data_IF_542792449976
#
_entry.id   IF_542792449976
#
_cell.length_a   1.000
_cell.length_b   1.000
_cell.length_c   1.000
_cell.angle_alpha   90.00
_cell.angle_beta   90.00
_cell.angle_gamma   90.00
#
_symmetry.space_group_name_H-M   'P 1'
#
loop_
_entity.id
_entity.type
_entity.pdbx_description
1 polymer ?
#
# COMPACT_ATOMS: atom_id res chain seq x y z
N UNK A 1 -31.88 -48.74 13.41
CA UNK A 1 -32.18 -46.98 14.48
C UNK A 1 -32.10 -47.27 15.89
N UNK A 2 -32.71 -48.06 16.56
CA UNK A 2 -32.72 -48.06 18.20
C UNK A 2 -31.50 -49.31 18.51
N UNK A 3 -31.09 -50.09 18.33
CA UNK A 3 -29.77 -50.76 18.74
C UNK A 3 -28.61 -49.61 18.82
N UNK A 4 -28.05 -48.42 18.10
CA UNK A 4 -27.21 -47.89 18.02
C UNK A 4 -27.41 -46.94 19.51
N UNK A 5 -28.79 -46.57 19.60
CA UNK A 5 -28.69 -45.58 20.77
C UNK A 5 -28.95 -46.40 21.93
N UNK A 6 -28.94 -47.41 22.32
CA UNK A 6 -28.86 -48.17 23.78
C UNK A 6 -27.18 -48.53 23.58
N UNK A 7 -26.28 -48.84 22.54
CA UNK A 7 -25.09 -49.52 22.66
C UNK A 7 -24.72 -47.46 23.15
N UNK A 8 -24.81 -46.75 22.98
CA UNK A 8 -24.32 -45.56 23.31
C UNK A 8 -24.70 -44.49 24.32
N UNK A 9 -26.18 -45.12 24.78
CA UNK A 9 -26.37 -45.32 25.99
C UNK A 9 -25.73 -46.01 27.14
N UNK A 10 -25.24 -46.98 27.10
CA UNK A 10 -24.51 -48.11 27.86
C UNK A 10 -23.14 -47.63 27.87
N UNK A 11 -22.81 -46.99 27.13
CA UNK A 11 -21.11 -46.07 26.71
C UNK A 11 -20.95 -45.61 27.78
N UNK A 12 -21.62 -44.60 27.79
CA UNK A 12 -22.16 -43.15 28.53
C UNK A 12 -22.21 -43.47 29.60
N UNK A 13 -23.38 -44.29 30.17
CA UNK A 13 -23.17 -44.80 31.94
C UNK A 13 -21.80 -45.43 32.62
N UNK A 14 -21.25 -46.26 31.52
CA UNK A 14 -20.06 -47.19 31.94
C UNK A 14 -19.07 -46.07 31.61
N UNK A 15 -19.21 -44.90 31.39
CA UNK A 15 -18.06 -43.79 31.41
C UNK A 15 -18.20 -43.08 32.44
N UNK A 16 -19.48 -42.78 32.90
CA UNK A 16 -19.45 -41.99 34.28
C UNK A 16 -19.09 -42.77 35.59
N UNK A 17 -19.60 -43.83 35.62
CA UNK A 17 -19.46 -44.76 36.27
C UNK A 17 -17.76 -45.33 36.85
N UNK A 18 -17.40 -45.42 35.67
CA UNK A 18 -15.39 -45.33 35.58
C UNK A 18 -15.24 -43.89 36.43
N UNK A 19 -15.87 -42.22 35.74
CA UNK A 19 -15.65 -41.51 35.85
C UNK A 19 -15.71 -41.52 37.62
N UNK A 20 -16.65 -41.68 38.21
CA UNK A 20 -16.84 -41.45 39.55
C UNK A 20 -16.07 -42.36 40.47
N UNK A 21 -15.87 -43.37 39.87
CA UNK A 21 -15.19 -44.33 40.31
C UNK A 21 -13.47 -43.89 40.67
N UNK A 22 -13.19 -43.33 39.71
CA UNK A 22 -11.74 -42.59 39.74
C UNK A 22 -11.68 -41.53 40.68
N UNK A 23 -12.80 -40.63 40.88
CA UNK A 23 -13.07 -39.85 41.95
C UNK A 23 -12.65 -39.94 43.10
N UNK A 24 -13.82 -40.93 43.39
CA UNK A 24 -13.96 -41.57 44.66
C UNK A 24 -12.15 -42.16 45.31
N UNK A 25 -11.54 -42.72 44.54
CA UNK A 25 -10.70 -43.35 44.80
C UNK A 25 -9.12 -42.42 45.08
N UNK A 26 -9.44 -41.16 44.13
CA UNK A 26 -8.23 -40.22 44.48
C UNK A 26 -8.72 -39.06 45.77
N UNK A 27 -10.17 -39.21 46.23
CA UNK A 27 -10.97 -38.70 46.90
C UNK A 27 -10.09 -39.16 48.15
N UNK A 28 -10.19 -40.73 48.04
CA UNK A 28 -10.10 -41.35 49.21
C UNK A 28 -8.09 -41.26 49.43
N UNK A 29 -7.39 -41.36 48.36
CA UNK A 29 -6.12 -41.55 48.44
C UNK A 29 -5.45 -39.97 48.74
N UNK A 30 -5.92 -38.94 48.13
CA UNK A 30 -5.86 -37.57 49.15
C UNK A 30 -6.29 -37.02 50.50
N UNK A 31 -7.05 -37.77 51.32
CA UNK A 31 -7.60 -38.15 52.50
C UNK A 31 -6.79 -38.79 53.46
N UNK A 32 -6.48 -39.83 53.02
CA UNK A 32 -4.70 -40.25 53.49
C UNK A 32 -3.68 -39.77 53.64
N UNK A 33 -3.33 -39.03 52.91
CA UNK A 33 -1.86 -37.86 52.29
C UNK A 33 -2.26 -36.92 53.45
N UNK A 34 -2.68 -36.58 53.51
CA UNK A 34 -3.71 -35.38 54.72
C UNK A 34 -3.90 -35.68 55.91
N UNK A 35 -3.52 -36.90 56.13
CA UNK A 35 -3.59 -37.80 57.82
C UNK A 35 -4.79 -37.39 58.76
N UNK A 36 -5.90 -37.58 57.38
CA UNK A 36 -7.57 -37.38 58.11
C UNK A 36 -8.03 -38.76 57.85
N UNK A 37 -6.98 -40.03 58.78
CA UNK A 37 -7.56 -41.42 58.90
C UNK A 37 -8.52 -41.63 59.73
N UNK A 38 -9.10 -40.72 60.73
CA UNK A 38 -9.50 -40.95 61.57
C UNK A 38 -11.38 -41.17 61.45
N UNK A 39 -11.33 -42.46 62.42
CA UNK A 39 -12.95 -42.70 61.83
C UNK A 39 -14.24 -41.70 62.76
N UNK A 40 -13.70 -40.61 63.87
CA UNK A 40 -14.72 -40.11 64.76
C UNK A 40 -15.95 -39.87 63.40
N UNK A 41 -17.00 -39.10 64.21
CA UNK A 41 -18.30 -38.36 62.89
C UNK A 41 -17.21 -37.44 62.84
N UNK A 42 -16.47 -36.92 62.98
CA UNK A 42 -15.54 -35.32 62.82
C UNK A 42 -14.62 -35.60 62.00
N UNK A 43 -13.86 -37.05 61.48
CA UNK A 43 -13.24 -37.07 60.46
C UNK A 43 -13.75 -37.35 59.26
N UNK A 44 -15.39 -37.97 59.88
CA UNK A 44 -16.18 -38.60 58.64
C UNK A 44 -16.63 -37.46 57.82
N UNK A 45 -17.18 -36.37 58.59
CA UNK A 45 -17.65 -35.03 58.14
C UNK A 45 -16.65 -34.45 56.96
N UNK A 46 -15.38 -34.24 58.18
CA UNK A 46 -14.17 -33.74 56.98
C UNK A 46 -14.29 -34.32 55.28
N UNK A 47 -13.88 -35.45 55.74
CA UNK A 47 -13.78 -36.32 54.38
C UNK A 47 -14.69 -36.20 53.45
N UNK A 48 -16.17 -35.89 53.94
CA UNK A 48 -17.03 -35.70 53.01
C UNK A 48 -17.17 -34.28 52.50
N UNK A 49 -16.49 -33.24 53.09
CA UNK A 49 -15.82 -32.03 52.46
C UNK A 49 -15.23 -31.81 51.69
N UNK A 50 -13.86 -32.19 51.85
CA UNK A 50 -12.98 -32.21 50.95
C UNK A 50 -12.96 -33.12 50.04
N UNK A 51 -13.96 -34.31 50.00
CA UNK A 51 -14.72 -35.03 48.67
C UNK A 51 -15.17 -34.33 47.64
N UNK A 52 -16.05 -33.59 48.15
CA UNK A 52 -16.77 -33.10 47.74
C UNK A 52 -16.03 -31.53 46.82
N UNK A 53 -15.25 -31.12 47.85
CA UNK A 53 -14.52 -29.89 46.67
C UNK A 53 -13.47 -30.49 45.82
N UNK A 54 -12.81 -31.87 46.09
CA UNK A 54 -11.83 -32.43 44.82
C UNK A 54 -13.36 -32.33 44.01
N UNK A 55 -14.66 -33.38 44.44
CA UNK A 55 -15.05 -33.55 42.64
C UNK A 55 -16.03 -32.65 41.95
N UNK A 56 -16.05 -31.40 43.28
CA UNK A 56 -16.21 -30.31 42.33
C UNK A 56 -15.15 -29.60 40.93
N UNK A 57 -13.73 -29.46 41.97
CA UNK A 57 -12.77 -29.07 41.22
C UNK A 57 -12.59 -30.03 39.87
N UNK A 58 -12.61 -31.51 40.04
CA UNK A 58 -12.29 -32.36 39.11
C UNK A 58 -13.51 -31.87 37.83
N UNK A 59 -14.63 -31.47 38.22
CA UNK A 59 -15.73 -31.05 37.63
C UNK A 59 -15.76 -30.01 36.65
N UNK A 60 -15.29 -28.99 37.56
CA UNK A 60 -14.92 -27.83 36.85
C UNK A 60 -13.61 -28.14 35.48
N UNK A 61 -12.76 -28.70 36.27
CA UNK A 61 -11.00 -28.89 35.42
C UNK A 61 -12.09 -29.78 33.94
N UNK A 62 -12.57 -30.66 34.28
CA UNK A 62 -13.24 -31.47 33.10
C UNK A 62 -14.29 -31.11 32.10
N UNK A 63 -14.74 -29.61 32.47
CA UNK A 63 -15.92 -28.88 31.99
C UNK A 63 -14.58 -27.90 31.12
N UNK A 64 -13.47 -27.53 32.17
CA UNK A 64 -13.29 -26.23 30.97
C UNK A 64 -12.14 -27.10 29.75
N UNK A 65 -11.65 -28.52 30.02
CA UNK A 65 -11.08 -29.45 28.84
C UNK A 65 -11.57 -29.53 28.32
N UNK A 66 -13.57 -30.08 28.25
CA UNK A 66 -14.54 -30.05 27.25
C UNK A 66 -14.21 -28.85 26.00
N UNK A 67 -14.94 -27.49 27.49
CA UNK A 67 -14.79 -26.68 26.36
C UNK A 67 -14.07 -25.97 25.36
N UNK A 68 -12.23 -26.57 26.05
CA UNK A 68 -11.29 -25.71 25.38
C UNK A 68 -11.08 -26.80 23.90
N UNK A 69 -11.31 -28.16 23.79
CA UNK A 69 -11.38 -29.16 23.08
C UNK A 69 -12.70 -28.87 22.09
N UNK A 70 -14.08 -28.35 22.68
CA UNK A 70 -14.83 -28.29 21.70
C UNK A 70 -14.60 -26.60 20.65
N UNK A 71 -14.09 -26.05 21.37
CA UNK A 71 -13.70 -24.67 21.30
C UNK A 71 -12.44 -25.13 19.56
N UNK A 72 -11.55 -25.37 20.23
CA UNK A 72 -10.50 -25.79 19.51
C UNK A 72 -11.04 -26.41 18.29
N UNK A 73 -12.12 -27.38 18.23
CA UNK A 73 -12.41 -28.62 16.83
C UNK A 73 -13.34 -27.06 16.37
N UNK A 74 -14.75 -26.67 16.96
CA UNK A 74 -15.23 -25.30 16.38
C UNK A 74 -13.99 -24.54 15.49
N UNK A 75 -13.31 -24.12 16.39
CA UNK A 75 -12.45 -22.98 15.29
C UNK A 75 -12.02 -23.73 14.49
N UNK A 76 -11.25 -25.12 14.45
CA UNK A 76 -10.38 -25.39 13.71
C UNK A 76 -11.26 -25.95 12.32
N UNK A 77 -12.17 -26.49 12.47
CA UNK A 77 -12.95 -27.65 11.50
C UNK A 77 -14.60 -27.34 11.29
N UNK A 78 -14.90 -25.60 12.05
CA UNK A 78 -16.42 -25.46 11.67
C UNK A 78 -16.43 -23.66 11.40
N UNK A 79 -15.93 -23.47 12.31
CA UNK A 79 -15.77 -21.98 12.28
C UNK A 79 -14.63 -21.38 10.68
N UNK A 80 -13.65 -22.16 10.57
CA UNK A 80 -12.52 -21.59 9.34
C UNK A 80 -13.52 -21.93 8.49
N UNK A 81 -14.61 -23.20 8.18
CA UNK A 81 -15.31 -23.49 7.29
C UNK A 81 -16.44 -22.95 7.06
N UNK A 82 -16.82 -21.80 8.06
CA UNK A 82 -18.03 -20.76 7.56
C UNK A 82 -17.41 -19.25 7.73
N UNK A 83 -16.83 -18.92 8.33
CA UNK A 83 -15.57 -18.16 8.45
C UNK A 83 -14.91 -17.50 7.38
N UNK A 84 -13.98 -18.05 6.78
CA UNK A 84 -13.34 -18.22 5.96
C UNK A 84 -13.47 -18.08 5.04
N UNK A 85 -14.92 -18.56 4.77
CA UNK A 85 -15.62 -18.42 3.45
C UNK A 85 -16.54 -16.93 3.38
N UNK A 86 -15.95 -16.09 4.61
CA UNK A 86 -16.74 -14.78 4.56
C UNK A 86 -15.85 -14.01 2.98
N UNK A 87 -16.67 -12.99 2.74
CA UNK A 87 -16.19 -12.59 1.39
C UNK A 87 -15.30 -11.35 1.61
N UNK A 88 -14.87 -11.39 2.82
CA UNK A 88 -13.79 -10.21 3.51
C UNK A 88 -12.44 -10.78 3.34
N UNK A 89 -12.73 -11.99 3.34
CA UNK A 89 -11.17 -12.65 3.24
C UNK A 89 -10.98 -13.41 1.90
N UNK A 90 -11.85 -13.71 1.36
CA UNK A 90 -11.72 -14.20 -0.06
C UNK A 90 -11.74 -13.72 -0.87
N UNK A 91 -10.21 -13.87 -1.93
CA UNK A 91 -10.33 -12.75 -3.17
C UNK A 91 -10.66 -13.31 -4.68
N UNK A 92 -11.78 -13.21 -4.94
CA UNK A 92 -12.49 -14.09 -6.06
C UNK A 92 -10.90 -13.66 -7.14
N UNK A 93 -10.86 -14.79 -7.90
CA UNK A 93 -9.42 -15.16 -9.38
C UNK A 93 -10.59 -15.20 -10.83
N UNK A 94 -11.61 -16.05 -10.40
CA UNK A 94 -12.63 -16.26 -11.17
C UNK A 94 -13.89 -16.93 -10.96
N UNK A 95 -14.93 -17.15 -11.85
CA UNK A 95 -16.17 -17.93 -11.37
C UNK A 95 -15.86 -19.19 -10.86
N UNK A 96 -14.32 -19.90 -10.90
CA UNK A 96 -13.92 -21.19 -10.56
C UNK A 96 -13.12 -21.47 -9.76
N UNK A 97 -12.86 -19.95 -9.17
CA UNK A 97 -11.24 -20.18 -8.29
C UNK A 97 -11.16 -18.90 -7.44
N UNK A 98 -11.36 -19.32 -6.22
CA UNK A 98 -11.07 -17.94 -5.14
C UNK A 98 -9.74 -18.48 -4.08
N UNK A 99 -8.99 -17.23 -3.50
CA UNK A 99 -7.84 -17.51 -3.25
C UNK A 99 -8.10 -16.66 -1.47
N UNK A 100 -7.70 -17.85 -0.54
CA UNK A 100 -8.13 -17.52 0.77
C UNK A 100 -6.49 -17.29 1.28
N UNK A 101 -6.29 -15.97 1.62
CA UNK A 101 -5.09 -15.91 2.52
C UNK A 101 -5.20 -15.90 3.89
N UNK A 102 -4.18 -16.59 4.49
CA UNK A 102 -4.31 -16.97 6.10
C UNK A 102 -3.70 -15.45 7.00
N UNK A 103 -4.24 -15.72 8.06
CA UNK A 103 -3.95 -14.30 8.87
C UNK A 103 -1.83 -14.71 9.07
N UNK A 104 -1.53 -15.33 8.83
CA UNK A 104 0.09 -15.63 9.21
C UNK A 104 0.67 -15.83 7.77
N UNK A 105 0.27 -15.39 6.68
CA UNK A 105 0.59 -15.55 5.29
C UNK A 105 1.87 -16.28 4.97
N UNK A 106 0.99 -17.68 5.53
CA UNK A 106 1.62 -18.90 5.44
C UNK A 106 1.22 -19.93 4.94
N UNK A 107 -0.34 -19.49 4.95
CA UNK A 107 -1.12 -20.90 5.02
C UNK A 107 -2.04 -20.95 3.83
N UNK A 108 -2.06 -19.93 2.99
CA UNK A 108 -3.50 -19.34 1.74
C UNK A 108 -3.59 -20.73 0.80
N UNK A 109 -4.63 -20.33 0.22
CA UNK A 109 -4.53 -21.98 -0.09
C UNK A 109 -5.97 -20.95 -1.61
N UNK A 110 -5.96 -21.98 -2.22
CA UNK A 110 -7.08 -21.27 -3.70
C UNK A 110 -8.50 -23.00 -3.47
N UNK A 111 -9.70 -22.51 -3.31
CA UNK A 111 -10.48 -22.84 -3.72
C UNK A 111 -11.23 -23.00 -4.58
N UNK A 112 -11.31 -24.21 -5.54
CA UNK A 112 -12.44 -24.18 -6.44
C UNK A 112 -14.06 -23.80 -5.79
N UNK A 113 -15.28 -23.98 -6.93
CA UNK A 113 -16.26 -23.82 -6.96
C UNK A 113 -17.08 -24.95 -6.42
N UNK A 114 -16.31 -26.17 -6.31
CA UNK A 114 -17.03 -27.45 -6.05
C UNK A 114 -16.23 -27.56 -4.62
N UNK A 115 -15.69 -26.51 -3.59
CA UNK A 115 -15.15 -26.80 -2.61
C UNK A 115 -13.90 -27.17 -2.16
N UNK A 116 -13.11 -27.70 -3.28
CA UNK A 116 -11.73 -28.65 -3.41
C UNK A 116 -10.40 -27.44 -3.53
N UNK A 117 -9.77 -27.72 -2.00
CA UNK A 117 -7.89 -26.96 -2.32
C UNK A 117 -7.60 -27.33 -3.15
N UNK A 118 -7.09 -26.79 -4.08
CA UNK A 118 -6.28 -26.95 -5.15
C UNK A 118 -5.01 -26.90 -4.77
N UNK A 119 -4.34 -25.22 -4.58
CA UNK A 119 -3.05 -25.13 -4.08
C UNK A 119 -3.14 -24.49 -2.95
N UNK A 120 -1.96 -24.82 -2.08
CA UNK A 120 -2.00 -24.86 -0.66
C UNK A 120 -0.46 -24.34 -0.18
N UNK A 121 -0.60 -23.80 1.09
CA UNK A 121 1.02 -23.31 1.64
C UNK A 121 1.39 -21.76 0.61
N UNK A 122 0.05 -21.11 0.63
CA UNK A 122 0.46 -19.98 -0.49
C UNK A 122 1.06 -18.79 0.68
N UNK A 123 1.87 -18.15 -0.02
CA UNK A 123 2.50 -16.89 1.31
C UNK A 123 1.83 -16.17 0.54
N UNK A 124 2.16 -15.69 -0.80
CA UNK A 124 1.59 -14.71 -1.89
C UNK A 124 1.03 -14.93 -3.01
N UNK A 125 0.02 -14.13 -3.80
CA UNK A 125 -0.08 -14.10 -4.62
C UNK A 125 0.13 -13.11 -5.63
N UNK A 126 0.87 -12.92 -6.97
CA UNK A 126 0.34 -12.03 -7.74
C UNK A 126 -0.50 -12.07 -9.23
N UNK A 127 -1.50 -11.12 -9.86
CA UNK A 127 -2.27 -11.24 -10.80
C UNK A 127 -1.53 -11.33 -12.31
N UNK A 128 -1.85 -11.75 -13.26
CA UNK A 128 -1.79 -11.56 -14.11
C UNK A 128 -2.01 -10.35 -14.80
N UNK A 129 -1.17 -9.62 -15.83
CA UNK A 129 -1.76 -8.38 -16.62
C UNK A 129 -2.74 -8.83 -17.50
N UNK A 130 -3.32 -8.30 -18.38
CA UNK A 130 -4.20 -8.08 -19.57
C UNK A 130 -4.97 -9.89 -19.46
N UNK A 131 -4.95 -10.24 -20.27
CA UNK A 131 -5.90 -11.50 -20.83
C UNK A 131 -5.25 -12.62 -20.52
N UNK A 132 -4.47 -12.70 -19.48
CA UNK A 132 -3.52 -14.25 -19.22
C UNK A 132 -4.22 -14.75 -18.00
N UNK A 133 -3.55 -15.76 -17.71
CA UNK A 133 -4.84 -16.39 -16.86
C UNK A 133 -4.12 -16.96 -15.24
N UNK A 134 -2.54 -17.02 -15.71
CA UNK A 134 -1.77 -18.05 -14.36
C UNK A 134 -1.32 -17.14 -13.69
N UNK A 135 -1.89 -17.07 -12.46
CA UNK A 135 -0.99 -16.08 -11.27
C UNK A 135 0.28 -17.03 -10.70
N UNK A 136 0.87 -15.52 -10.55
CA UNK A 136 2.29 -15.99 -9.88
C UNK A 136 1.82 -16.18 -8.59
N UNK A 137 2.51 -16.90 -7.93
CA UNK A 137 2.39 -17.49 -6.20
C UNK A 137 3.78 -17.84 -5.38
N UNK A 138 3.67 -17.68 -4.30
CA UNK A 138 4.66 -18.14 -3.65
C UNK A 138 5.14 -19.15 -2.40
N UNK A 139 5.36 -20.36 -2.48
CA UNK A 139 5.30 -21.44 -1.14
C UNK A 139 6.17 -21.07 -0.20
N UNK A 140 6.68 -20.03 -0.28
CA UNK A 140 7.80 -19.02 0.60
C UNK A 140 8.91 -19.02 0.73
N UNK A 141 9.65 -20.35 -0.63
CA UNK A 141 11.18 -20.65 -0.51
C UNK A 141 11.16 -20.00 -2.31
N UNK A 142 10.13 -20.72 -3.09
CA UNK A 142 10.30 -20.44 -4.48
C UNK A 142 8.81 -19.95 -5.30
N UNK A 143 8.67 -19.36 -6.00
CA UNK A 143 8.01 -19.05 -7.30
C UNK A 143 7.25 -19.99 -8.24
N UNK A 144 6.07 -20.18 -8.36
CA UNK A 144 5.68 -20.89 -9.45
C UNK A 144 4.20 -20.33 -9.88
N UNK A 145 3.33 -20.72 -10.50
CA UNK A 145 2.06 -20.15 -11.01
C UNK A 145 0.96 -21.31 -11.13
N UNK A 146 -0.40 -20.88 -10.77
CA UNK A 146 -1.59 -21.57 -10.77
C UNK A 146 -2.64 -20.67 -12.37
N UNK A 147 -3.42 -21.65 -12.41
CA UNK A 147 -4.02 -21.34 -13.17
C UNK A 147 -5.68 -20.74 -12.59
N UNK A 148 -6.09 -19.03 -12.92
CA UNK A 148 -7.04 -18.84 -11.80
C UNK A 148 -8.53 -19.03 -12.88
N UNK A 149 -8.36 -18.88 -13.83
CA UNK A 149 -9.55 -19.97 -14.49
C UNK A 149 -10.45 -21.63 -13.73
N UNK A 150 -9.22 -22.22 -13.51
CA UNK A 150 -9.27 -23.89 -13.50
C UNK A 150 -8.96 -23.94 -11.81
N UNK A 151 -8.12 -22.93 -10.92
CA UNK A 151 -7.97 -23.17 -9.47
C UNK A 151 -6.29 -24.54 -9.62
N UNK A 152 -6.00 -24.51 -10.52
CA UNK A 152 -5.06 -26.00 -11.02
C UNK A 152 -3.94 -25.48 -10.96
N UNK A 153 -2.52 -25.98 -10.60
CA UNK A 153 -0.76 -25.43 -10.37
C UNK A 153 -0.95 -26.20 -12.10
N UNK A 154 -0.14 -24.93 -12.35
CA UNK A 154 0.29 -24.94 -13.78
C UNK A 154 1.54 -25.39 -13.96
N UNK A 155 2.21 -24.56 -12.73
CA UNK A 155 3.88 -24.62 -13.06
C UNK A 155 4.67 -24.61 -11.68
N UNK A 156 4.65 -25.81 -11.25
CA UNK A 156 5.09 -26.03 -9.75
C UNK A 156 6.23 -25.32 -9.19
N UNK A 157 6.02 -24.45 -8.20
CA UNK A 157 7.29 -23.21 -7.38
C UNK A 157 8.23 -24.57 -7.42
N UNK A 158 9.55 -23.33 -8.28
CA UNK A 158 10.70 -23.85 -8.66
C UNK A 158 11.47 -22.97 -8.81
N UNK A 159 11.25 -21.73 -8.95
CA UNK A 159 12.11 -19.81 -9.49
C UNK A 159 12.13 -19.44 -8.26
N UNK A 160 13.06 -19.34 -7.42
CA UNK A 160 13.98 -18.28 -6.69
C UNK A 160 12.41 -17.00 -7.06
N UNK A 161 13.01 -16.32 -8.07
CA UNK A 161 12.01 -14.69 -8.47
C UNK A 161 11.49 -15.35 -9.57
N UNK A 162 9.96 -15.06 -9.89
CA UNK A 162 9.31 -14.52 -10.80
C UNK A 162 8.51 -13.68 -11.24
N UNK A 163 7.92 -13.19 -11.60
CA UNK A 163 7.22 -12.40 -12.47
C UNK A 163 5.48 -12.50 -12.53
N UNK A 164 4.87 -11.81 -12.74
CA UNK A 164 3.63 -11.81 -13.34
C UNK A 164 3.55 -12.45 -14.98
N UNK A 165 2.90 -12.87 -15.37
CA UNK A 165 2.42 -13.17 -16.58
C UNK A 165 1.98 -11.71 -17.23
N UNK A 166 2.16 -11.75 -18.54
CA UNK A 166 1.96 -10.46 -19.13
C UNK A 166 2.14 -10.52 -21.13
N UNK A 167 1.30 -10.41 -21.63
CA UNK A 167 1.33 -10.63 -23.18
C UNK A 167 1.30 -11.75 -23.68
N UNK A 168 1.00 -13.38 -22.64
CA UNK A 168 1.39 -14.56 -22.65
C UNK A 168 2.80 -14.76 -22.23
N UNK A 169 3.94 -13.84 -21.72
CA UNK A 169 5.33 -14.47 -21.22
C UNK A 169 5.26 -13.89 -19.98
N UNK A 170 6.12 -14.95 -19.06
CA UNK A 170 6.62 -14.66 -17.79
C UNK A 170 8.19 -14.33 -17.93
N UNK A 171 8.93 -13.33 -16.91
CA UNK A 171 10.14 -13.47 -16.24
C UNK A 171 10.44 -14.28 -15.32
N UNK A 172 11.27 -14.89 -15.73
CA UNK A 172 11.96 -15.82 -14.18
C UNK A 172 13.47 -15.53 -13.81
N UNK A 173 13.87 -15.75 -12.93
CA UNK A 173 15.32 -16.10 -12.26
C UNK A 173 15.31 -17.74 -12.46
N UNK A 174 16.31 -17.87 -13.56
CA UNK A 174 16.52 -19.53 -13.65
C UNK A 174 18.10 -19.93 -13.66
N UNK A 175 18.80 -20.03 -12.41
CA UNK A 175 20.08 -20.27 -11.46
C UNK A 175 20.75 -19.14 -12.21
N UNK A 176 20.23 -17.95 -11.45
CA UNK A 176 20.82 -16.53 -11.16
C UNK A 176 21.10 -15.76 -13.27
N UNK A 177 20.17 -16.62 -13.89
CA UNK A 177 19.67 -15.46 -14.82
C UNK A 177 18.00 -15.38 -15.28
N UNK A 178 18.44 -14.46 -16.13
CA UNK A 178 16.69 -13.75 -16.39
C UNK A 178 16.26 -14.66 -17.93
N UNK A 179 15.18 -15.14 -18.01
CA UNK A 179 14.42 -16.16 -18.79
C UNK A 179 13.07 -15.36 -18.79
N UNK A 180 12.51 -15.93 -20.20
CA UNK A 180 11.28 -15.67 -20.23
C UNK A 180 10.49 -16.96 -20.61
N UNK A 181 9.68 -17.89 -19.88
CA UNK A 181 8.86 -18.26 -19.71
C UNK A 181 7.32 -18.56 -20.96
N UNK A 182 6.60 -19.27 -21.56
CA UNK A 182 5.53 -19.51 -22.00
C UNK A 182 4.59 -20.06 -20.73
N UNK A 183 3.12 -20.40 -20.98
CA UNK A 183 2.49 -20.44 -20.12
C UNK A 183 2.37 -21.98 -19.83
N UNK A 184 3.14 -22.96 -20.24
CA UNK A 184 3.49 -24.17 -20.01
C UNK A 184 5.46 -24.57 -19.75
N UNK A 185 6.00 -22.63 -19.21
CA UNK A 185 7.04 -23.07 -18.31
C UNK A 185 8.15 -23.54 -19.27
N UNK A 186 7.86 -23.32 -20.59
CA UNK A 186 8.85 -23.27 -21.76
C UNK A 186 9.59 -21.97 -21.92
N UNK A 187 11.16 -22.20 -21.84
CA UNK A 187 11.65 -21.12 -21.80
C UNK A 187 11.77 -20.77 -23.30
N UNK A 188 11.23 -19.29 -23.78
CA UNK A 188 11.14 -18.63 -25.11
C UNK A 188 12.04 -17.94 -25.32
N UNK A 189 12.55 -17.36 -24.22
CA UNK A 189 13.68 -15.89 -24.18
C UNK A 189 14.48 -16.58 -23.46
N UNK A 190 15.80 -16.57 -24.15
CA UNK A 190 17.15 -16.64 -22.80
C UNK A 190 18.20 -15.38 -23.54
N UNK A 191 18.24 -14.66 -23.19
CA UNK A 191 19.36 -13.52 -23.49
C UNK A 191 20.67 -13.05 -23.04
N UNK A 192 20.96 -14.27 -21.66
CA UNK A 192 22.22 -15.00 -20.85
C UNK A 192 22.03 -13.75 -20.22
N UNK A 193 21.39 -13.00 -19.76
CA UNK A 193 21.57 -11.37 -19.16
C UNK A 193 20.93 -12.07 -17.56
N UNK A 194 21.84 -11.56 -16.44
CA UNK A 194 22.32 -12.32 -15.18
C UNK A 194 20.95 -11.87 -14.47
N UNK A 195 20.40 -12.08 -13.33
CA UNK A 195 19.39 -11.90 -12.57
C UNK A 195 20.32 -10.56 -11.47
N UNK A 196 19.05 -9.36 -11.52
CA UNK A 196 19.99 -8.44 -10.56
C UNK A 196 19.05 -7.87 -9.50
N UNK A 197 19.55 -8.31 -8.23
CA UNK A 197 19.11 -8.25 -7.02
C UNK A 197 18.03 -7.08 -6.78
N UNK A 198 16.87 -6.97 -6.32
CA UNK A 198 16.51 -5.45 -6.00
C UNK A 198 15.98 -4.79 -7.83
N UNK A 199 16.26 -5.39 -8.56
CA UNK A 199 15.95 -5.48 -9.97
C UNK A 199 13.90 -5.52 -10.25
N UNK A 200 13.10 -4.53 -10.26
CA UNK A 200 11.64 -5.00 -10.85
C UNK A 200 11.72 -5.93 -11.84
N UNK A 201 10.26 -6.42 -11.72
CA UNK A 201 9.72 -7.23 -12.51
C UNK A 201 10.19 -6.84 -14.45
N UNK A 202 10.39 -8.06 -14.66
CA UNK A 202 10.28 -7.55 -16.44
C UNK A 202 9.10 -8.11 -17.41
N UNK A 203 8.15 -7.07 -17.20
CA UNK A 203 7.32 -7.31 -17.69
C UNK A 203 7.05 -7.35 -19.28
N UNK A 204 6.21 -8.36 -20.15
CA UNK A 204 5.92 -7.39 -20.97
C UNK A 204 4.38 -6.50 -20.90
N UNK A 205 4.71 -5.82 -21.97
CA UNK A 205 3.35 -4.49 -22.10
C UNK A 205 3.30 -4.51 -23.71
N UNK A 206 2.09 -4.57 -24.38
CA UNK A 206 2.02 -4.30 -25.68
C UNK A 206 3.11 -5.09 -26.48
N UNK A 207 3.45 -5.93 -25.98
CA UNK A 207 4.61 -6.72 -26.80
C UNK A 207 6.51 -6.72 -27.22
N UNK A 208 6.38 -5.28 -25.85
CA UNK A 208 7.78 -4.87 -25.36
C UNK A 208 7.75 -5.60 -24.06
N UNK A 209 9.25 -5.42 -23.62
CA UNK A 209 9.29 -5.52 -22.49
C UNK A 209 10.78 -4.25 -22.05
N UNK A 210 11.13 -3.74 -21.20
CA UNK A 210 12.26 -3.04 -20.52
C UNK A 210 12.92 -4.06 -20.19
N UNK A 211 14.26 -4.19 -20.40
CA UNK A 211 15.50 -4.80 -20.05
C UNK A 211 16.80 -3.73 -20.01
N UNK A 212 17.77 -4.23 -18.86
CA UNK A 212 18.69 -4.09 -18.48
C UNK A 212 19.69 -4.99 -19.03
N UNK A 213 20.69 -4.27 -19.78
CA UNK A 213 21.87 -4.72 -21.13
C UNK A 213 22.77 -5.79 -19.43
N UNK A 214 23.87 -5.80 -20.03
CA UNK A 214 25.25 -6.41 -19.47
C UNK A 214 25.59 -5.41 -18.73
N UNK A 215 25.62 -4.15 -18.77
CA UNK A 215 25.60 -2.87 -17.55
C UNK A 215 24.51 -2.71 -16.74
N UNK A 216 24.17 -2.88 -15.24
CA UNK A 216 22.88 -2.73 -14.64
C UNK A 216 22.41 -1.51 -15.06
N UNK A 217 23.01 -0.30 -14.92
CA UNK A 217 22.81 1.20 -15.07
C UNK A 217 22.43 1.58 -16.37
N UNK A 218 22.20 0.83 -17.36
CA UNK A 218 21.65 0.97 -18.86
C UNK A 218 20.56 0.05 -19.00
N UNK A 219 19.42 0.29 -19.86
CA UNK A 219 17.74 -0.28 -20.53
C UNK A 219 17.74 -0.26 -21.78
N UNK A 220 17.41 -0.94 -22.25
CA UNK A 220 16.38 -1.21 -23.32
C UNK A 220 15.71 -2.07 -23.60
N UNK A 221 14.82 -2.04 -24.74
CA UNK A 221 13.62 -2.61 -24.94
C UNK A 221 13.71 -3.47 -25.96
N UNK A 222 13.28 -4.14 -25.79
CA UNK A 222 13.39 -6.08 -26.11
C UNK A 222 11.54 -6.07 -26.78
N UNK A 223 11.31 -7.18 -28.12
CA UNK A 223 10.52 -7.29 -28.30
C UNK A 223 9.96 -9.14 -28.16
N UNK A 224 8.89 -9.73 -27.70
CA UNK A 224 8.67 -11.15 -27.66
C UNK A 224 9.30 -12.19 -28.25
N UNK A 225 10.12 -11.61 -29.32
CA UNK A 225 11.38 -13.10 -29.64
C UNK A 225 12.91 -13.01 -29.08
N UNK A 226 13.01 -11.70 -28.12
CA UNK A 226 13.97 -11.31 -27.51
C UNK A 226 15.15 -10.73 -28.11
N UNK A 227 14.63 -9.97 -29.44
CA UNK A 227 15.08 -8.81 -30.62
C UNK A 227 15.35 -7.89 -29.58
N UNK A 228 16.68 -6.71 -29.60
CA UNK A 228 16.76 -5.25 -29.24
C UNK A 228 15.83 -4.53 -30.09
N UNK A 229 14.66 -4.03 -29.54
CA UNK A 229 14.30 -2.96 -30.36
C UNK A 229 15.43 -1.44 -29.93
N UNK A 230 15.46 -1.12 -28.56
CA UNK A 230 16.38 -0.49 -28.13
C UNK A 230 17.58 -0.84 -27.87
N UNK A 231 18.53 -0.64 -28.10
CA UNK A 231 19.69 -1.20 -27.59
C UNK A 231 19.62 -0.66 -25.68
N UNK A 232 21.04 -1.52 -25.26
CA UNK A 232 20.34 -1.13 -23.46
C UNK A 232 21.75 0.16 -23.63
N UNK A 233 21.36 1.26 -23.85
CA UNK A 233 21.87 2.60 -23.76
C UNK A 233 21.37 3.44 -23.33
N UNK A 234 20.26 3.46 -22.43
CA UNK A 234 19.33 4.19 -21.86
C UNK A 234 19.55 4.16 -20.41
N UNK A 235 19.46 5.26 -19.48
CA UNK A 235 19.36 5.45 -18.17
C UNK A 235 18.14 5.07 -17.51
N UNK A 236 16.86 5.51 -18.15
CA UNK A 236 15.48 4.84 -18.25
C UNK A 236 14.83 4.70 -19.32
N UNK A 237 13.66 3.86 -19.34
CA UNK A 237 13.01 3.75 -20.21
C UNK A 237 11.46 4.01 -19.38
N UNK A 238 10.47 4.74 -19.65
CA UNK A 238 9.00 4.31 -18.59
C UNK A 238 8.11 4.28 -19.55
N UNK A 239 7.62 2.83 -20.04
CA UNK A 239 6.34 2.83 -20.82
C UNK A 239 5.22 3.50 -20.31
N UNK A 240 4.48 4.22 -21.20
CA UNK A 240 3.31 4.45 -20.83
C UNK A 240 2.18 4.89 -21.77
N UNK A 241 1.04 4.01 -21.81
CA UNK A 241 0.20 3.54 -22.64
C UNK A 241 0.51 3.25 -24.47
N UNK A 242 0.57 3.83 -25.69
CA UNK A 242 1.63 3.59 -26.50
C UNK A 242 2.79 4.26 -26.86
N UNK A 243 3.14 5.09 -25.41
CA UNK A 243 4.31 5.58 -25.82
C UNK A 243 5.89 5.20 -24.59
N UNK A 244 6.82 5.20 -24.73
CA UNK A 244 7.61 5.36 -24.13
C UNK A 244 8.70 6.49 -24.27
N UNK A 245 8.90 6.97 -22.93
CA UNK A 245 9.82 7.90 -22.23
C UNK A 245 10.92 7.52 -22.00
N UNK A 246 12.03 7.64 -22.08
CA UNK A 246 13.22 7.64 -22.79
C UNK A 246 14.61 8.30 -22.07
N UNK A 247 15.07 8.24 -21.33
CA UNK A 247 15.98 9.10 -20.34
C UNK A 247 17.51 8.52 -21.07
N UNK A 248 18.33 9.70 -21.82
CA UNK A 248 19.92 9.42 -21.70
C UNK A 248 20.40 10.36 -21.43
N UNK A 249 21.94 10.15 -20.58
CA UNK A 249 22.24 11.63 -20.33
C UNK A 249 21.85 12.66 -20.19
N UNK A 250 20.86 12.68 -19.44
CA UNK A 250 20.15 13.69 -18.61
C UNK A 250 18.93 14.50 -19.68
N UNK A 251 18.98 13.88 -20.77
CA UNK A 251 17.38 14.55 -21.57
C UNK A 251 16.89 13.27 -21.66
N UNK A 252 16.01 14.08 -21.90
CA UNK A 252 14.63 12.85 -21.67
C UNK A 252 13.96 12.85 -23.60
N UNK A 253 13.14 12.04 -24.31
CA UNK A 253 12.47 12.18 -25.43
C UNK A 253 11.25 11.12 -25.00
N UNK A 254 10.35 11.52 -26.15
CA UNK A 254 8.98 10.55 -26.57
C UNK A 254 9.24 9.90 -27.43
N UNK A 255 9.06 8.76 -27.42
CA UNK A 255 8.91 7.49 -28.37
C UNK A 255 7.42 7.11 -28.59
N UNK A 256 6.70 6.89 -29.85
CA UNK A 256 5.50 6.07 -29.65
C UNK A 256 6.09 4.77 -29.52
N UNK A 257 4.85 3.74 -29.66
CA UNK A 257 5.05 2.27 -29.31
C UNK A 257 5.92 1.58 -30.71
N UNK A 258 6.28 2.15 -31.99
CA UNK A 258 6.91 1.50 -33.13
C UNK A 258 8.21 2.63 -33.22
N UNK A 259 8.38 2.92 -32.05
CA UNK A 259 10.03 3.72 -31.77
C UNK A 259 10.08 5.23 -32.58
N UNK A 260 8.64 5.69 -33.20
CA UNK A 260 8.90 6.53 -34.08
C UNK A 260 8.86 7.77 -32.84
N UNK A 261 10.00 9.19 -33.15
CA UNK A 261 10.33 10.09 -31.91
C UNK A 261 8.80 10.92 -32.37
N UNK A 262 8.74 11.34 -31.07
CA UNK A 262 7.02 11.98 -30.54
C UNK A 262 7.42 13.31 -30.52
N UNK A 263 8.21 13.77 -29.20
CA UNK A 263 9.31 14.62 -29.07
C UNK A 263 10.80 14.13 -28.90
N UNK A 264 11.57 15.28 -29.48
CA UNK A 264 13.40 15.04 -29.57
C UNK A 264 13.54 14.73 -28.41
N UNK A 265 14.84 14.63 -28.07
CA UNK A 265 15.29 14.75 -26.40
C UNK A 265 15.96 16.26 -26.37
N UNK A 266 15.31 16.71 -25.27
CA UNK A 266 15.63 17.92 -24.41
C UNK A 266 15.67 17.78 -22.96
N UNK A 267 15.89 18.34 -22.49
CA UNK A 267 16.37 19.09 -21.18
C UNK A 267 14.92 19.17 -20.38
N UNK A 268 14.67 18.24 -19.99
CA UNK A 268 13.05 18.83 -19.18
C UNK A 268 13.12 16.94 -18.90
N UNK A 269 12.07 16.80 -17.52
CA UNK A 269 11.14 15.56 -17.71
C UNK A 269 9.63 15.51 -18.16
N UNK A 270 9.56 14.98 -18.65
CA UNK A 270 8.63 14.52 -19.34
C UNK A 270 7.60 13.27 -18.87
N UNK A 271 6.42 13.99 -19.11
CA UNK A 271 5.00 13.41 -18.42
C UNK A 271 4.01 12.95 -19.24
N UNK A 272 3.46 12.04 -20.08
CA UNK A 272 2.22 11.79 -20.78
C UNK A 272 0.89 11.28 -19.86
N UNK A 273 -0.06 12.64 -20.01
CA UNK A 273 -1.30 11.74 -19.68
C UNK A 273 -2.04 12.83 -20.15
N UNK A 274 -3.69 12.47 -20.01
CA UNK A 274 -5.04 12.85 -20.62
C UNK A 274 -4.68 13.51 -21.90
N UNK A 275 -4.04 12.69 -22.89
CA UNK A 275 -4.19 13.06 -24.24
C UNK A 275 -2.62 14.05 -24.47
N UNK A 276 -2.13 14.36 -23.79
CA UNK A 276 -1.00 15.67 -23.87
C UNK A 276 0.45 14.85 -23.26
N UNK A 277 1.30 15.63 -23.79
CA UNK A 277 3.04 15.40 -23.32
C UNK A 277 3.05 16.86 -22.44
N UNK A 278 3.66 16.60 -20.98
CA UNK A 278 4.13 17.72 -20.28
C UNK A 278 5.34 17.71 -20.33
N UNK A 279 5.81 18.89 -20.29
CA UNK A 279 7.39 18.92 -20.17
C UNK A 279 7.68 20.05 -19.37
N UNK A 280 8.34 19.96 -17.82
CA UNK A 280 8.88 20.54 -16.79
C UNK A 280 10.08 20.80 -16.85
N UNK A 281 10.34 21.89 -17.59
CA UNK A 281 12.12 22.27 -17.53
C UNK A 281 13.09 22.77 -16.35
N UNK A 282 14.36 22.96 -16.89
CA UNK A 282 15.34 22.55 -15.85
C UNK A 282 14.77 24.66 -14.59
N UNK A 283 14.12 25.45 -15.11
CA UNK A 283 13.57 26.83 -14.49
C UNK A 283 12.00 26.64 -14.16
N UNK A 284 11.57 25.04 -13.88
CA UNK A 284 10.51 25.07 -13.74
C UNK A 284 9.36 25.68 -14.41
N UNK A 285 9.30 26.40 -15.42
CA UNK A 285 8.84 26.06 -16.89
C UNK A 285 7.83 25.02 -17.21
N UNK A 286 6.19 24.78 -17.01
CA UNK A 286 6.05 23.83 -18.12
C UNK A 286 5.43 24.04 -19.46
N UNK A 287 5.78 23.39 -20.32
CA UNK A 287 5.60 23.41 -21.81
C UNK A 287 4.08 22.19 -21.83
N UNK A 288 3.17 22.45 -22.65
CA UNK A 288 1.92 21.16 -23.43
C UNK A 288 2.57 21.19 -24.43
N UNK A 289 2.52 20.10 -25.25
CA UNK A 289 2.61 19.27 -26.26
C UNK A 289 1.55 18.02 -26.57
N UNK A 290 0.56 18.07 -27.46
CA UNK A 290 0.14 17.34 -27.79
C UNK A 290 0.35 15.87 -27.99
N UNK A 291 -0.50 14.73 -28.55
CA UNK A 291 0.42 13.55 -28.49
C UNK A 291 1.34 13.14 -29.97
N UNK A 292 1.01 14.18 -30.84
CA UNK A 292 1.50 14.66 -31.96
C UNK A 292 3.10 15.22 -31.80
N UNK A 293 3.45 15.71 -30.93
CA UNK A 293 4.78 16.30 -30.78
C UNK A 293 4.87 17.94 -30.67
N UNK A 294 3.05 18.45 -31.23
CA UNK A 294 3.23 19.83 -31.39
C UNK A 294 2.64 20.70 -30.46
N UNK A 295 3.76 21.80 -30.09
CA UNK A 295 3.72 22.76 -28.88
C UNK A 295 1.89 23.04 -28.89
N UNK A 296 1.44 23.21 -28.13
CA UNK A 296 0.38 23.51 -27.21
C UNK A 296 0.50 24.89 -26.47
N UNK A 297 0.94 25.15 -25.72
CA UNK A 297 1.04 25.75 -24.59
C UNK A 297 2.46 25.92 -24.12
N UNK A 298 3.14 27.15 -24.51
CA UNK A 298 4.69 27.47 -23.99
C UNK A 298 4.99 27.19 -22.74
N UNK A 299 3.94 28.25 -22.09
CA UNK A 299 3.87 28.43 -20.43
C UNK A 299 2.82 27.97 -19.92
N UNK A 300 2.74 27.04 -19.25
CA UNK A 300 1.15 26.50 -18.75
C UNK A 300 1.25 27.00 -16.81
N UNK A 301 0.43 27.71 -16.78
CA UNK A 301 -0.05 27.63 -15.39
C UNK A 301 -0.85 27.09 -14.70
N UNK A 302 -0.29 26.18 -13.65
CA UNK A 302 -1.16 25.43 -12.72
C UNK A 302 -2.37 25.63 -11.85
N UNK A 303 -1.70 26.94 -11.14
CA UNK A 303 -2.93 27.71 -10.08
C UNK A 303 -2.37 28.94 -9.99
N UNK A 304 -2.83 30.45 -9.82
CA UNK A 304 -2.85 30.85 -9.40
C UNK A 304 -3.77 31.85 -7.93
N UNK A 305 -3.29 32.35 -7.36
CA UNK A 305 -3.35 32.90 -5.49
C UNK A 305 -3.15 34.18 -5.72
N UNK A 306 -4.09 34.82 -5.22
CA UNK A 306 -4.31 36.11 -4.25
C UNK A 306 -3.31 36.14 -3.29
N UNK A 307 -2.91 37.07 -2.93
CA UNK A 307 -2.14 37.17 -1.33
C UNK A 307 -2.71 38.09 -0.82
N UNK A 308 -2.58 37.73 0.46
CA UNK A 308 -2.56 38.73 1.79
C UNK A 308 -1.18 39.04 2.66
N UNK A 309 -1.55 40.37 2.84
CA UNK A 309 -0.18 40.49 4.22
C UNK A 309 -0.82 41.48 5.58
N UNK A 310 0.03 41.04 6.24
CA UNK A 310 -0.31 42.09 7.88
C UNK A 310 -0.17 43.27 7.73
N UNK A 311 -0.80 44.02 8.63
CA UNK A 311 -0.75 45.72 9.01
C UNK A 311 -1.87 45.28 10.39
N UNK A 312 -1.63 46.50 11.03
CA UNK A 312 -2.65 46.80 11.76
C UNK A 312 -3.47 48.30 11.65
N UNK A 313 -3.98 48.32 12.09
CA UNK A 313 -5.38 49.30 12.00
C UNK A 313 -5.23 49.89 13.63
N UNK A 314 -5.74 50.96 13.56
CA UNK A 314 -5.61 51.93 14.64
C UNK A 314 -7.12 51.81 15.16
N UNK A 315 -7.72 51.31 16.32
CA UNK A 315 -9.12 51.54 16.63
C UNK A 315 -8.93 52.03 18.13
N UNK A 316 -9.65 53.42 18.22
CA UNK A 316 -10.03 54.23 19.04
C UNK A 316 -11.13 53.56 20.04
N UNK A 317 -10.67 53.42 20.98
CA UNK A 317 -11.82 52.86 22.32
C UNK A 317 -11.60 54.01 22.75
N UNK A 318 -12.96 54.52 23.76
CA UNK A 318 -12.88 55.42 24.59
C UNK A 318 -13.29 54.65 25.71
N UNK A 319 -12.23 55.17 26.54
CA UNK A 319 -12.39 54.68 28.25
C UNK A 319 -13.03 56.30 29.07
N UNK A 320 -14.26 55.46 29.95
CA UNK A 320 -14.85 56.19 31.15
C UNK A 320 -14.16 56.00 32.27
N UNK A 321 -13.65 57.94 32.52
CA UNK A 321 -12.72 57.87 33.37
C UNK A 321 -14.11 57.77 34.70
N UNK A 322 -13.82 57.49 36.08
CA UNK A 322 -14.68 57.87 37.11
C UNK A 322 -13.68 58.44 38.18
N UNK A 323 -14.44 59.07 39.03
CA UNK A 323 -14.07 59.55 40.39
C UNK A 323 -14.39 58.66 41.49
N UNK A 324 -13.39 58.39 42.58
CA UNK A 324 -13.71 57.63 44.14
C UNK A 324 -14.82 57.33 44.32
N UNK A 325 -16.24 58.13 44.10
CA UNK A 325 -17.59 58.42 44.28
C UNK A 325 -18.81 57.69 43.21
N UNK A 326 -17.69 57.12 42.29
CA UNK A 326 -18.42 56.63 40.75
C UNK A 326 -18.76 57.19 39.41
N UNK A 327 -18.65 58.61 40.04
CA UNK A 327 -19.07 59.96 38.65
C UNK A 327 -18.15 59.55 37.55
N UNK A 328 -18.92 60.17 36.48
CA UNK A 328 -17.82 60.15 35.24
C UNK A 328 -17.44 61.41 35.57
N UNK A 329 -16.00 61.75 35.31
CA UNK A 329 -15.48 62.32 35.04
C UNK A 329 -14.80 63.06 33.77
N UNK A 330 -14.96 62.11 32.99
CA UNK A 330 -14.60 62.19 31.47
C UNK A 330 -14.47 61.15 30.76
N UNK A 331 -14.22 61.45 29.38
CA UNK A 331 -13.52 60.07 28.34
C UNK A 331 -12.50 60.46 27.62
N UNK A 332 -11.78 59.01 27.86
CA UNK A 332 -10.17 59.56 27.11
C UNK A 332 -10.05 58.40 26.03
N UNK A 333 -9.86 58.81 24.98
CA UNK A 333 -9.12 58.15 23.64
C UNK A 333 -8.38 56.99 23.80
N UNK A 334 -8.42 55.86 23.31
CA UNK A 334 -7.10 55.36 23.52
C UNK A 334 -6.71 54.90 22.22
N UNK A 335 -5.87 54.51 21.45
CA UNK A 335 -5.36 53.98 20.21
C UNK A 335 -5.07 52.66 20.18
N UNK A 336 -5.86 51.28 19.76
CA UNK A 336 -4.75 50.28 20.03
C UNK A 336 -4.59 49.89 18.69
N UNK A 337 -3.60 49.23 18.30
CA UNK A 337 -3.00 48.23 16.98
C UNK A 337 -3.96 47.14 17.50
N UNK A 338 -4.98 47.03 16.09
CA UNK A 338 -5.34 45.43 16.17
C UNK A 338 -5.01 44.64 14.42
N UNK A 339 -4.99 43.96 14.24
CA UNK A 339 -4.16 42.91 13.40
C UNK A 339 -5.40 43.33 12.29
N UNK A 340 -4.66 43.31 10.97
CA UNK A 340 -5.80 43.38 9.99
C UNK A 340 -5.36 42.92 9.17
N UNK A 341 -5.65 41.98 7.85
CA UNK A 341 -4.91 41.22 6.87
C UNK A 341 -5.31 42.27 5.14
N UNK A 342 -4.49 42.79 4.81
CA UNK A 342 -5.23 43.42 3.62
C UNK A 342 -4.78 42.76 2.09
N UNK A 343 -5.14 42.97 0.78
CA UNK A 343 -5.10 42.20 -0.19
C UNK A 343 -3.80 42.84 -0.85
N UNK A 344 -2.87 42.31 -1.17
CA UNK A 344 -1.60 42.78 -2.15
C UNK A 344 -1.84 43.06 -3.35
N UNK A 345 -0.92 43.71 -3.80
CA UNK A 345 -1.01 44.69 -5.46
C UNK A 345 -1.27 43.54 -6.84
N UNK A 346 0.43 42.53 -5.98
CA UNK A 346 0.12 41.10 -6.94
C UNK A 346 -0.40 39.62 -6.63
N UNK A 347 -0.52 39.13 -7.38
CA UNK A 347 -0.77 37.00 -7.26
C UNK A 347 0.67 36.66 -7.46
N UNK A 348 0.76 35.73 -6.54
CA UNK A 348 1.40 34.38 -6.76
C UNK A 348 0.65 33.41 -7.99
N UNK A 349 1.59 32.90 -8.68
CA UNK A 349 1.54 31.50 -9.55
C UNK A 349 2.01 30.73 -9.91
N UNK A 350 1.45 29.37 -9.59
CA UNK A 350 2.40 28.54 -9.46
C UNK A 350 2.24 27.67 -10.67
N UNK A 351 3.54 27.03 -11.38
CA UNK A 351 3.59 26.01 -12.47
C UNK A 351 4.10 24.74 -12.11
N UNK A 352 5.15 24.65 -11.88
CA UNK A 352 5.58 22.95 -11.40
C UNK A 352 5.13 23.15 -10.07
N UNK A 353 4.70 21.96 -9.29
CA UNK A 353 4.03 21.79 -8.14
C UNK A 353 5.22 22.25 -7.04
N UNK A 354 4.74 23.13 -6.09
CA UNK A 354 6.11 23.61 -5.14
C UNK A 354 6.84 25.04 -5.64
N UNK A 355 6.64 25.39 -6.71
CA UNK A 355 7.36 26.61 -7.61
C UNK A 355 6.19 27.29 -7.95
N UNK A 356 6.98 28.68 -7.81
CA UNK A 356 6.11 29.85 -7.66
C UNK A 356 6.45 31.25 -8.48
N UNK A 357 6.07 31.72 -8.93
CA UNK A 357 6.37 33.15 -9.61
C UNK A 357 5.45 34.36 -8.98
N UNK A 358 5.91 35.38 -9.06
CA UNK A 358 5.07 36.57 -9.06
C UNK A 358 4.39 36.82 -10.05
N UNK A 359 2.84 37.34 -10.49
CA UNK A 359 2.46 37.87 -11.19
C UNK A 359 1.26 39.10 -10.83
N UNK A 360 1.18 40.07 -11.54
CA UNK A 360 0.47 41.45 -11.71
C UNK A 360 -1.03 40.99 -11.38
N UNK A 361 -1.69 41.82 -11.26
CA UNK A 361 -3.40 41.47 -10.74
C UNK A 361 -4.05 41.10 -12.01
N UNK A 362 -3.41 41.59 -13.91
CA UNK A 362 -3.87 41.78 -14.80
C UNK A 362 -3.73 40.12 -15.71
N UNK A 363 -2.69 39.59 -14.30
CA UNK A 363 -2.74 38.37 -14.79
C UNK A 363 -1.17 38.23 -16.30
N UNK A 364 -0.43 39.00 -15.88
CA UNK A 364 0.83 39.40 -16.68
C UNK A 364 1.98 38.43 -15.70
N UNK A 365 3.02 37.64 -16.18
CA UNK A 365 4.08 37.38 -15.03
C UNK A 365 4.93 38.33 -15.08
N UNK A 366 5.49 38.11 -13.91
CA UNK A 366 5.98 39.30 -13.78
C UNK A 366 7.59 38.37 -13.67
N UNK A 367 8.12 37.66 -12.74
CA UNK A 367 9.33 36.57 -12.30
C UNK A 367 8.80 35.21 -12.75
N UNK A 368 9.94 34.53 -13.78
CA UNK A 368 9.89 33.01 -13.74
C UNK A 368 9.66 32.22 -12.53
N UNK A 369 9.02 31.34 -12.33
CA UNK A 369 8.63 30.08 -11.28
C UNK A 369 9.37 29.25 -10.91
N UNK A 370 10.35 30.66 -10.30
CA UNK A 370 12.15 29.74 -9.66
C UNK A 370 12.22 30.25 -8.12
N UNK A 371 10.66 30.29 -7.54
CA UNK A 371 10.65 30.45 -5.78
C UNK A 371 9.95 29.62 -5.20
N UNK A 372 10.63 28.67 -4.13
CA UNK A 372 9.73 27.62 -3.23
C UNK A 372 8.22 28.44 -2.93
N UNK A 373 8.57 29.92 -2.26
CA UNK A 373 7.48 30.43 -1.64
C UNK A 373 7.50 31.68 -1.89
N UNK A 374 6.37 32.46 -2.00
CA UNK A 374 6.13 34.11 -1.87
C UNK A 374 5.27 34.44 -0.97
N UNK A 375 5.48 35.30 -0.23
CA UNK A 375 4.69 35.92 0.82
C UNK A 375 4.75 37.33 0.89
N UNK A 376 3.43 38.20 0.18
CA UNK A 376 3.09 39.34 0.78
C UNK A 376 3.43 40.08 2.43
N UNK A 377 4.65 40.61 2.22
CA UNK A 377 4.86 41.56 3.66
C UNK A 377 4.45 42.72 3.39
N UNK A 378 3.64 43.69 2.02
CA UNK A 378 3.04 44.49 2.41
C UNK A 378 2.17 45.08 0.97
N UNK A 379 1.88 46.31 0.95
CA UNK A 379 0.81 46.23 -0.53
C UNK A 379 1.75 45.97 -1.83
N UNK A 380 2.78 46.60 -2.19
CA UNK A 380 3.67 46.76 -3.11
C UNK A 380 5.26 45.41 -2.35
N UNK A 381 5.34 44.83 -1.74
CA UNK A 381 6.40 44.03 -1.30
C UNK A 381 6.35 42.88 -0.85
N UNK A 382 7.03 41.60 -1.24
CA UNK A 382 7.00 40.47 -1.81
C UNK A 382 8.35 39.64 -1.07
N UNK A 383 8.46 38.55 -0.54
CA UNK A 383 9.33 38.28 -0.15
C UNK A 383 9.37 36.73 -0.78
N UNK A 384 10.12 36.71 -1.24
CA UNK A 384 10.00 35.48 -2.43
C UNK A 384 11.51 34.24 -1.78
N UNK A 385 11.55 33.69 -1.47
CA UNK A 385 12.17 32.20 -1.39
C UNK A 385 12.51 31.40 -2.08
N UNK A 386 14.03 31.47 -2.39
CA UNK A 386 14.59 30.37 -3.28
C UNK A 386 15.05 29.18 -2.60
N UNK A 387 14.94 29.67 -1.37
CA UNK A 387 15.15 27.79 -0.18
C UNK A 387 14.61 28.25 1.22
N UNK A 388 14.50 27.27 1.93
CA UNK A 388 14.41 27.39 3.36
C UNK A 388 15.03 28.38 3.82
N UNK A 389 16.02 29.29 3.66
CA UNK A 389 16.97 30.10 4.54
C UNK A 389 16.93 31.44 3.85
N UNK A 390 17.48 31.21 2.16
CA UNK A 390 17.55 32.33 0.99
C UNK A 390 16.07 32.45 0.61
N UNK A 391 16.14 34.24 0.43
CA UNK A 391 15.10 34.96 -0.46
C UNK A 391 16.03 36.34 -0.74
N UNK A 392 14.52 36.63 -1.33
CA UNK A 392 14.61 38.74 -1.98
C UNK A 392 13.47 39.04 -1.66
N UNK A 393 13.48 40.25 -1.41
CA UNK A 393 12.56 40.58 -1.50
C UNK A 393 12.32 41.88 -2.74
N UNK A 394 11.25 41.70 -3.33
CA UNK A 394 10.87 42.35 -4.76
C UNK A 394 9.51 43.05 -4.57
N UNK A 395 9.34 44.20 -5.19
CA UNK A 395 7.97 44.94 -5.58
C UNK A 395 7.29 44.03 -6.52
N UNK A 396 5.79 44.68 -6.54
CA UNK A 396 5.07 44.37 -7.77
C UNK A 396 6.10 44.61 -9.15
N UNK A 397 7.16 44.92 -9.78
CA UNK A 397 7.70 45.35 -11.12
C UNK A 397 8.61 44.05 -10.99
N UNK A 398 9.01 43.60 -9.79
CA UNK A 398 9.83 42.02 -9.85
C UNK A 398 11.30 42.95 -9.22
N UNK A 399 11.34 44.67 -9.00
CA UNK A 399 12.23 44.73 -9.06
C UNK A 399 13.10 44.37 -7.45
N UNK A 400 14.12 43.94 -7.37
CA UNK A 400 14.70 43.35 -6.16
C UNK A 400 15.09 44.88 -5.16
N UNK A 401 14.37 45.20 -3.86
CA UNK A 401 14.28 46.22 -3.03
C UNK A 401 15.41 45.65 -1.96
N UNK A 402 15.84 44.77 -1.59
CA UNK A 402 16.73 44.07 -0.13
C UNK A 402 16.80 42.74 -0.64
#
# INVERSE_FOLDING_TARGET
METKKTTIKRAIILFWKGLTGIIAATAEWFSVILGMRDDSKYGKFIRRIVGGCFATLMLLLTVAALSSCINHFYYKYLANRYYNRSIQTGQYLSRNATYYSSASETDGYVETRDGKKTVKGIHWISKPLGDDSLVCYSDGKNRGYFNMLTGEIAIKPKYKHAWVFSDGLASVDDNGKIKFIDAKGNVVIDLNIPYITGAEGYVFHNGHCVMHGNKRDKYGLIDKKGKWMLKAEYDAIYPKDSFFIVSKGGMQSVLFENLKVVLPPMEADLWVSDGNITATMKDHTLRKYNLQGQLVENFLISNVEGMLYDTDEIRYTTAKNYDDDGKLTGETAEAEPTPYQKTASCKKYEAEVGWYGLMSPNGKVITPPRYCDITAIGYDLYLCKTDDIRGEVLNGKGVRIR
#
